data_IF_231816994235
#
_entry.id   IF_231816994235
#
_cell.length_a   1.000
_cell.length_b   1.000
_cell.length_c   1.000
_cell.angle_alpha   90.00
_cell.angle_beta   90.00
_cell.angle_gamma   90.00
#
_symmetry.space_group_name_H-M   'P 1'
#
loop_
_entity.id
_entity.type
_entity.pdbx_description
1 polymer ?
#
# COMPACT_ATOMS: atom_id res chain seq x y z
N UNK A 1 -0.89 17.17 0.95
CA UNK A 1 -1.76 15.79 0.53
C UNK A 1 -1.78 14.85 1.68
N UNK A 2 -2.92 14.60 1.61
CA UNK A 2 -3.52 13.63 2.86
C UNK A 2 -3.16 12.07 2.34
N UNK A 3 -2.34 11.50 3.40
CA UNK A 3 -2.63 9.71 2.78
C UNK A 3 -2.91 8.77 3.96
N UNK A 4 -3.23 7.71 3.95
CA UNK A 4 -3.26 6.73 4.34
C UNK A 4 -2.47 5.78 4.91
N UNK A 5 -1.27 5.33 5.86
CA UNK A 5 -0.38 4.65 6.29
C UNK A 5 -1.11 2.82 5.80
N UNK A 6 -0.37 1.80 5.61
CA UNK A 6 -0.41 0.56 5.60
C UNK A 6 0.71 -0.17 5.86
N UNK A 7 0.76 -1.21 6.68
CA UNK A 7 1.96 -1.77 7.10
C UNK A 7 1.44 -3.44 7.22
N UNK A 8 1.98 -4.32 6.35
CA UNK A 8 1.70 -5.34 6.49
C UNK A 8 3.46 -6.29 7.67
N UNK A 9 2.77 -7.45 8.53
CA UNK A 9 4.04 -8.16 8.77
C UNK A 9 3.50 -9.51 8.49
N UNK A 10 4.60 -10.56 7.56
CA UNK A 10 3.56 -11.69 7.04
C UNK A 10 3.98 -12.27 8.95
N UNK A 11 4.81 -12.36 9.80
CA UNK A 11 4.72 -13.62 10.98
C UNK A 11 5.15 -12.58 12.37
N UNK A 12 4.86 -13.75 13.10
CA UNK A 12 5.14 -12.55 14.57
C UNK A 12 6.77 -12.29 14.54
N UNK A 13 7.52 -13.72 13.74
CA UNK A 13 9.02 -13.28 14.15
C UNK A 13 9.15 -12.24 12.86
N UNK A 14 9.19 -11.74 11.88
CA UNK A 14 9.45 -10.32 11.05
C UNK A 14 9.18 -9.15 12.27
N UNK A 15 8.25 -9.10 13.52
CA UNK A 15 8.07 -8.25 14.08
C UNK A 15 9.39 -7.73 15.04
N UNK A 16 10.02 -8.61 14.86
CA UNK A 16 11.63 -8.85 16.00
C UNK A 16 12.25 -8.35 15.23
N UNK A 17 12.33 -8.53 13.85
CA UNK A 17 13.38 -8.10 12.91
C UNK A 17 13.51 -6.71 12.37
N UNK A 18 14.55 -6.20 11.91
CA UNK A 18 14.56 -4.87 11.36
C UNK A 18 13.76 -4.68 10.07
N UNK A 19 13.14 -5.58 9.66
CA UNK A 19 11.89 -5.44 8.82
C UNK A 19 10.93 -5.17 9.31
N UNK A 20 10.67 -5.57 10.59
CA UNK A 20 9.37 -5.36 11.19
C UNK A 20 8.40 -3.89 10.70
N UNK A 21 7.57 -4.03 12.32
CA UNK A 21 6.62 -2.84 11.99
C UNK A 21 7.07 -1.31 12.20
N UNK A 22 8.19 -1.50 12.97
CA UNK A 22 8.81 -0.13 13.49
C UNK A 22 9.72 0.35 12.18
N UNK A 23 10.33 -0.34 11.39
CA UNK A 23 11.37 0.04 10.50
C UNK A 23 10.33 0.44 9.60
N UNK A 24 9.07 -0.01 9.72
CA UNK A 24 7.89 0.44 7.95
C UNK A 24 7.98 1.94 8.55
N UNK A 25 7.40 1.63 9.96
CA UNK A 25 6.70 2.89 10.32
C UNK A 25 7.62 3.92 10.25
N UNK A 26 9.14 4.31 10.28
CA UNK A 26 9.83 4.78 10.78
C UNK A 26 10.15 5.61 8.88
N UNK A 27 10.54 4.35 8.42
CA UNK A 27 10.34 4.54 6.61
C UNK A 27 9.36 5.65 5.97
N UNK A 28 7.88 5.19 6.70
CA UNK A 28 6.99 5.91 6.01
C UNK A 28 7.02 7.45 6.61
N UNK A 29 7.00 7.85 7.93
CA UNK A 29 6.93 8.77 8.59
C UNK A 29 8.10 9.78 7.81
N UNK A 30 9.44 9.41 7.78
CA UNK A 30 10.36 10.38 6.94
C UNK A 30 10.24 10.56 5.75
N UNK A 31 9.26 9.76 4.79
CA UNK A 31 9.19 9.65 3.51
C UNK A 31 8.23 10.84 3.81
N UNK A 32 6.81 11.26 4.49
CA UNK A 32 6.08 12.18 4.43
C UNK A 32 6.59 13.28 5.29
N UNK A 33 7.64 13.26 5.72
CA UNK A 33 8.52 14.72 6.37
C UNK A 33 8.86 15.27 4.91
N UNK A 34 9.63 14.18 4.28
CA UNK A 34 10.23 14.89 3.64
C UNK A 34 9.33 15.77 2.29
N UNK A 35 8.12 14.56 2.14
CA UNK A 35 7.52 15.45 1.15
C UNK A 35 5.92 16.16 1.22
N UNK A 36 5.91 16.37 2.53
CA UNK A 36 4.96 17.03 3.19
C UNK A 36 3.49 16.64 3.11
N UNK A 37 3.57 15.05 3.21
CA UNK A 37 2.27 14.28 3.43
C UNK A 37 2.09 14.59 4.81
N UNK A 38 0.66 14.34 4.74
CA UNK A 38 -0.01 13.97 6.20
C UNK A 38 -0.74 12.64 6.05
N UNK A 39 -0.17 11.79 7.46
CA UNK A 39 -1.01 10.30 7.64
C UNK A 39 -2.25 11.16 8.37
N UNK A 40 -3.15 10.65 7.79
CA UNK A 40 -4.26 10.87 8.37
C UNK A 40 -4.99 9.69 9.37
N UNK A 41 -4.52 8.49 8.89
CA UNK A 41 -5.00 7.08 9.71
C UNK A 41 -3.67 6.18 9.17
N UNK A 42 -3.43 5.41 9.98
CA UNK A 42 -2.57 4.10 9.96
C UNK A 42 -3.34 2.66 10.06
N UNK A 43 -2.80 1.75 9.62
CA UNK A 43 -3.91 0.22 9.45
C UNK A 43 -2.78 -0.85 9.40
N UNK A 44 -2.89 -1.72 9.99
CA UNK A 44 -1.71 -3.20 10.24
C UNK A 44 -2.26 -4.37 10.51
N UNK A 45 -2.02 -4.84 9.21
CA UNK A 45 -2.17 -6.54 9.14
C UNK A 45 -0.84 -7.33 9.44
N UNK A 46 -1.04 -7.95 10.32
CA UNK A 46 -0.20 -9.02 11.05
C UNK A 46 -0.29 -10.17 11.13
N UNK A 47 0.70 -10.83 10.88
CA UNK A 47 0.19 -12.40 10.43
C UNK A 47 -0.61 -12.82 9.48
N UNK A 48 0.21 -12.01 8.15
CA UNK A 48 -0.79 -11.85 7.07
C UNK A 48 0.05 -12.05 5.91
N UNK A 49 -0.03 -12.96 4.54
CA UNK A 49 0.86 -13.31 3.87
C UNK A 49 0.34 -12.10 3.06
N UNK A 50 1.33 -11.93 1.65
CA UNK A 50 1.21 -10.53 1.58
C UNK A 50 0.36 -11.33 -0.51
N UNK A 51 0.44 -12.62 -0.35
CA UNK A 51 -0.47 -13.59 -1.61
C UNK A 51 -2.15 -13.41 -0.87
N UNK A 52 -2.76 -13.46 0.67
CA UNK A 52 -3.55 -13.49 0.47
C UNK A 52 -4.71 -12.39 0.29
N UNK A 53 -5.85 -12.98 -0.20
CA UNK A 53 -6.81 -11.88 -0.87
C UNK A 53 -7.13 -11.32 -0.17
N UNK A 54 -7.68 -9.97 -0.50
CA UNK A 54 -8.03 -8.59 -0.10
C UNK A 54 -8.97 -8.23 0.99
N UNK A 55 -10.34 -9.60 1.22
CA UNK A 55 -10.87 -9.70 1.99
C UNK A 55 -10.56 -10.52 3.66
N UNK A 56 -9.57 -11.23 3.25
CA UNK A 56 -8.86 -11.82 4.87
C UNK A 56 -7.55 -10.99 5.09
N UNK A 57 -7.82 -9.50 4.36
CA UNK A 57 -6.81 -8.40 5.12
C UNK A 57 -7.60 -6.86 5.72
N UNK A 58 -7.87 -7.60 6.89
CA UNK A 58 -8.88 -6.14 7.55
C UNK A 58 -8.72 -5.42 7.54
N UNK A 59 -6.90 -5.02 7.92
CA UNK A 59 -6.27 -3.46 8.22
C UNK A 59 -5.99 -3.10 6.89
N UNK A 60 -6.23 -3.43 5.67
CA UNK A 60 -6.18 -3.29 4.04
C UNK A 60 -7.69 -2.52 3.91
N UNK A 61 -8.54 -3.92 4.00
CA UNK A 61 -10.02 -3.22 3.83
C UNK A 61 -9.91 -1.51 4.97
N UNK A 62 -9.41 -1.84 6.20
CA UNK A 62 -9.81 -0.54 6.58
C UNK A 62 -9.19 0.62 5.94
N UNK A 63 -8.06 0.66 5.73
CA UNK A 63 -7.32 1.49 5.20
C UNK A 63 -7.76 1.96 3.72
N UNK A 64 -8.24 1.30 2.50
CA UNK A 64 -9.57 1.49 1.99
C UNK A 64 -10.44 2.42 2.06
N UNK A 65 -11.26 1.62 3.38
CA UNK A 65 -12.30 2.61 3.97
C UNK A 65 -12.21 4.15 4.05
N UNK A 66 -10.73 4.02 4.89
CA UNK A 66 -10.85 5.10 5.09
C UNK A 66 -10.03 6.85 4.35
N UNK A 67 -9.41 5.91 3.29
CA UNK A 67 -9.28 6.54 1.63
C UNK A 67 -10.89 7.14 1.08
N UNK A 68 -11.29 6.38 0.90
CA UNK A 68 -12.58 6.24 0.60
C UNK A 68 -13.98 7.41 1.51
N UNK A 69 -13.60 7.51 2.54
CA UNK A 69 -14.60 8.37 3.50
C UNK A 69 -14.24 9.35 3.78
N UNK A 70 -12.81 9.65 3.76
CA UNK A 70 -11.83 11.00 4.11
C UNK A 70 -11.19 11.64 3.01
N UNK A 71 -11.36 10.93 1.81
CA UNK A 71 -10.94 11.82 0.77
C UNK A 71 -9.50 11.69 0.34
N UNK A 72 -9.04 11.07 0.82
CA UNK A 72 -7.23 10.60 1.20
C UNK A 72 -6.62 10.32 -0.19
N UNK A 73 -5.90 10.92 -0.65
CA UNK A 73 -5.22 11.10 -2.09
C UNK A 73 -3.70 9.59 -2.28
N UNK A 74 -3.87 9.31 -1.57
CA UNK A 74 -2.68 7.97 -1.43
C UNK A 74 -2.85 6.97 -0.65
N UNK A 75 -2.66 5.72 -0.68
CA UNK A 75 -2.38 4.95 0.27
C UNK A 75 -0.72 4.70 0.35
N UNK A 76 -0.13 4.65 1.47
CA UNK A 76 1.48 4.78 1.37
C UNK A 76 1.61 3.37 1.79
N UNK A 77 2.97 3.00 1.64
CA UNK A 77 3.50 1.87 2.16
C UNK A 77 4.98 1.83 2.38
N UNK A 78 5.67 1.04 3.41
CA UNK A 78 7.03 1.32 2.98
C UNK A 78 7.99 0.32 2.09
N UNK A 79 6.79 -0.38 1.74
CA UNK A 79 7.35 -1.37 -0.14
C UNK A 79 6.43 -1.60 -0.73
N UNK A 80 6.10 -1.40 -1.59
CA UNK A 80 5.09 -2.47 -2.66
C UNK A 80 4.75 -3.60 -2.06
N UNK A 81 5.74 -4.50 -1.77
CA UNK A 81 5.55 -6.26 -1.46
C UNK A 81 4.73 -6.02 0.15
N UNK A 82 4.45 -4.77 0.39
CA UNK A 82 3.85 -4.96 2.03
C UNK A 82 2.37 -4.97 1.84
N UNK A 83 2.16 -4.62 0.53
CA UNK A 83 0.43 -4.09 -0.13
C UNK A 83 0.45 -5.93 -0.75
N UNK A 84 1.12 -5.98 -1.89
CA UNK A 84 1.50 -7.59 -2.43
C UNK A 84 2.36 -8.31 -3.17
N UNK A 85 2.68 -9.64 -3.23
CA UNK A 85 3.93 -9.58 -3.41
C UNK A 85 3.46 -10.49 -5.36
N UNK A 86 2.04 -10.26 -5.13
CA UNK A 86 1.83 -10.87 -6.52
C UNK A 86 1.20 -9.75 -7.22
N UNK A 87 1.71 -9.65 -8.55
CA UNK A 87 1.06 -8.61 -9.48
C UNK A 87 -0.02 -8.58 -9.66
N UNK A 88 -0.93 -9.77 -9.56
CA UNK A 88 -2.38 -9.72 -9.86
C UNK A 88 -3.01 -8.85 -8.34
N UNK A 89 -2.81 -8.87 -7.57
CA UNK A 89 -3.16 -8.52 -6.33
C UNK A 89 -2.86 -6.71 -6.05
N UNK A 90 -1.28 -6.60 -6.51
CA UNK A 90 -1.12 -5.55 -6.54
C UNK A 90 -1.94 -4.65 -7.58
N UNK A 91 -2.41 -4.85 -8.76
CA UNK A 91 -3.18 -4.36 -9.67
C UNK A 91 -4.72 -4.23 -8.97
N UNK A 92 -5.14 -5.53 -8.64
CA UNK A 92 -6.63 -5.14 -7.89
C UNK A 92 -6.31 -4.30 -7.41
N UNK A 93 -5.78 -3.65 -6.49
CA UNK A 93 -5.73 -2.89 -4.87
C UNK A 93 -5.13 -1.18 -5.80
N UNK A 94 -4.76 -1.49 -6.77
CA UNK A 94 -4.40 -0.13 -7.75
C UNK A 94 -5.43 0.16 -7.93
N UNK A 95 -6.68 -0.78 -9.14
CA UNK A 95 -7.46 -0.66 -9.32
C UNK A 95 -9.09 0.14 -8.20
N UNK A 96 -8.73 -0.40 -7.45
CA UNK A 96 -9.76 -0.09 -6.49
C UNK A 96 -9.54 0.95 -6.00
N UNK A 97 -8.29 1.38 -5.82
CA UNK A 97 -7.46 3.11 -5.26
C UNK A 97 -8.09 4.19 -6.27
N UNK A 98 -7.74 4.06 -7.99
CA UNK A 98 -8.03 4.33 -9.48
C UNK A 98 -9.92 5.24 -8.66
N UNK A 99 -10.40 3.73 -8.63
CA UNK A 99 -12.12 4.72 -8.48
C UNK A 99 -12.08 5.55 -6.96
N UNK A 100 -11.43 5.33 -6.28
CA UNK A 100 -11.33 6.56 -5.29
C UNK A 100 -10.27 7.77 -5.57
N UNK A 101 -10.16 7.90 -6.55
CA UNK A 101 -9.24 8.62 -6.85
C UNK A 101 -7.82 8.98 -6.22
N UNK A 102 -7.54 7.99 -6.13
CA UNK A 102 -5.88 7.97 -5.30
C UNK A 102 -5.26 6.92 -5.90
N UNK A 103 -3.95 6.83 -5.16
CA UNK A 103 -3.10 5.70 -5.96
C UNK A 103 -1.74 5.13 -4.96
N UNK A 104 -0.95 3.92 -5.26
CA UNK A 104 -0.50 3.59 -3.92
C UNK A 104 1.22 4.66 -4.25
N UNK A 105 1.82 4.61 -3.09
CA UNK A 105 2.88 5.63 -2.88
C UNK A 105 3.77 4.43 -1.98
N UNK A 106 5.05 4.38 -2.50
CA UNK A 106 5.90 3.33 -1.69
C UNK A 106 7.17 4.52 -1.32
N UNK A 107 7.90 4.46 0.30
CA UNK A 107 8.31 5.31 0.26
C UNK A 107 9.50 4.98 -0.25
N UNK A 108 10.01 3.70 -0.78
CA UNK A 108 11.30 3.22 -1.36
C UNK A 108 11.03 3.50 -2.73
N UNK A 109 10.11 4.49 -3.21
CA UNK A 109 10.50 4.80 -4.92
C UNK A 109 10.09 3.52 -5.49
N UNK A 110 9.70 2.18 -5.44
CA UNK A 110 9.56 1.14 -6.13
C UNK A 110 8.25 0.92 -6.17
N UNK A 111 7.57 0.57 -7.50
CA UNK A 111 6.39 0.13 -7.99
C UNK A 111 4.99 1.28 -7.49
N UNK A 112 5.43 2.73 -7.41
CA UNK A 112 4.65 3.26 -7.37
C UNK A 112 4.15 3.39 -8.69
N UNK A 113 2.68 4.17 -8.79
CA UNK A 113 2.32 4.00 -10.01
C UNK A 113 2.53 4.78 -10.86
N UNK A 114 3.64 5.48 -10.54
CA UNK A 114 4.01 6.64 -11.69
C UNK A 114 5.19 6.18 -12.25
N UNK A 115 5.99 4.88 -11.81
CA UNK A 115 7.04 4.22 -11.65
C UNK A 115 6.95 2.79 -12.18
N UNK A 116 6.21 2.75 -13.93
CA UNK A 116 6.08 1.84 -14.05
C UNK A 116 7.34 1.10 -14.70
N UNK A 117 7.56 -0.47 -14.69
CA UNK A 117 7.88 -1.25 -15.57
C UNK A 117 6.33 -1.97 -16.76
N UNK A 118 7.34 -1.89 -18.26
CA UNK A 118 6.56 -2.34 -19.04
C UNK A 118 5.51 -3.20 -18.62
N UNK A 119 5.85 -4.28 -18.22
CA UNK A 119 4.80 -5.71 -17.61
C UNK A 119 3.45 -5.01 -16.57
N UNK A 120 4.17 -4.17 -15.49
CA UNK A 120 2.63 -3.41 -15.27
C UNK A 120 1.91 -2.43 -15.76
N UNK A 121 2.47 -2.14 -16.90
CA UNK A 121 1.47 -0.85 -17.97
C UNK A 121 0.92 -1.60 -18.92
N UNK A 122 1.45 -2.98 -18.82
CA UNK A 122 0.42 -3.59 -19.69
C UNK A 122 -0.48 -4.29 -19.40
N UNK A 123 -0.59 -4.72 -18.06
CA UNK A 123 -1.26 -5.31 -16.78
C UNK A 123 -2.32 -4.36 -16.90
N UNK A 124 -2.01 -3.22 -16.87
CA UNK A 124 -2.95 -2.11 -16.24
C UNK A 124 -4.04 -1.71 -17.40
N UNK A 125 -3.38 -2.29 -18.07
CA UNK A 125 -3.95 -1.37 -19.58
C UNK A 125 -5.37 -3.04 -19.88
N UNK A 126 -4.75 -3.96 -19.94
CA UNK A 126 -5.82 -5.18 -19.84
C UNK A 126 -6.73 -4.88 -18.64
N UNK A 127 -6.25 -5.17 -17.73
CA UNK A 127 -7.42 -4.62 -16.37
C UNK A 127 -8.35 -3.23 -16.60
N UNK A 128 -7.80 -2.21 -17.00
CA UNK A 128 -8.59 -0.87 -16.83
C UNK A 128 -9.93 -1.32 -17.86
N UNK A 129 -9.29 -2.44 -19.04
CA UNK A 129 -10.57 -2.48 -20.39
C UNK A 129 -11.82 -3.36 -20.07
N UNK A 130 -11.83 -4.02 -19.07
CA UNK A 130 -12.40 -5.14 -18.37
C UNK A 130 -13.64 -4.20 -17.86
#
# INVERSE_FOLDING_TARGET
>A
MEVVAYYRISSVKQEKSQLGLEAQKSSVRAYCKAHNLVIISEHTDSAVSGSAPLESRSGLVDALASISSHGAQALLVAKVDRIARKMFVQLSIENALERMGARIISAAGEGTQEEDNPNAVFMRRIMSAV
#
